data_IF_491575478812
#
_entry.id   IF_491575478812
#
_cell.length_a   1.000
_cell.length_b   1.000
_cell.length_c   1.000
_cell.angle_alpha   90.00
_cell.angle_beta   90.00
_cell.angle_gamma   90.00
#
_symmetry.space_group_name_H-M   'P 1'
#
loop_
_entity.id
_entity.type
_entity.pdbx_description
1 polymer ?
#
# COMPACT_ATOMS: atom_id res chain seq x y z
N UNK A 1 3.11 0.46 -2.54
CA UNK A 1 3.81 0.62 -0.69
C UNK A 1 5.09 1.47 -0.81
N UNK A 2 6.38 0.99 -1.13
CA UNK A 2 7.21 1.58 -0.56
C UNK A 2 7.57 3.02 -1.81
N UNK A 3 7.08 3.18 -3.36
CA UNK A 3 7.21 4.12 -3.46
C UNK A 3 6.71 5.81 -3.39
N UNK A 4 4.93 5.46 -2.77
CA UNK A 4 4.45 6.27 -2.58
C UNK A 4 4.74 6.18 -0.45
N UNK A 5 5.32 5.53 -0.33
CA UNK A 5 5.95 5.93 0.96
C UNK A 5 6.64 7.21 1.39
N UNK A 6 8.00 6.72 0.22
CA UNK A 6 9.40 7.56 0.33
C UNK A 6 8.39 9.18 -0.74
N UNK A 7 7.55 9.18 -1.46
CA UNK A 7 7.09 10.30 -1.75
C UNK A 7 7.07 10.85 -0.55
N UNK A 8 5.87 10.27 0.67
CA UNK A 8 5.05 11.24 1.61
C UNK A 8 5.92 11.50 2.89
N UNK A 9 6.87 10.28 3.32
CA UNK A 9 7.97 10.66 4.15
C UNK A 9 9.02 11.80 4.11
N UNK A 10 9.70 11.59 2.57
CA UNK A 10 10.48 12.93 2.05
C UNK A 10 10.27 14.17 2.24
N UNK A 11 8.13 14.55 1.79
CA UNK A 11 7.54 15.70 2.15
C UNK A 11 7.42 15.99 3.25
N UNK A 12 6.89 14.83 4.10
CA UNK A 12 7.30 15.68 5.75
C UNK A 12 8.56 15.70 6.44
N UNK A 13 9.33 15.30 5.43
CA UNK A 13 10.88 15.49 6.46
C UNK A 13 11.38 16.94 5.80
N UNK A 14 10.88 17.16 4.44
CA UNK A 14 11.35 18.21 4.23
C UNK A 14 11.86 19.64 4.74
N UNK A 15 13.35 20.31 4.83
CA UNK A 15 13.53 21.68 5.92
C UNK A 15 13.36 20.40 6.95
N UNK A 16 13.17 20.21 7.27
CA UNK A 16 13.38 19.48 8.80
C UNK A 16 14.72 19.39 9.04
N UNK A 17 15.25 20.04 10.02
CA UNK A 17 16.77 19.81 11.03
C UNK A 17 16.75 18.23 11.67
N UNK A 18 17.26 17.16 11.31
CA UNK A 18 16.96 15.50 11.57
C UNK A 18 17.69 15.53 13.08
N UNK A 19 18.39 16.57 12.98
CA UNK A 19 19.03 16.61 14.77
C UNK A 19 18.06 17.06 15.54
N UNK A 20 16.96 17.47 15.42
CA UNK A 20 15.66 18.24 16.54
C UNK A 20 14.56 16.79 15.97
N UNK A 21 14.84 15.70 17.33
CA UNK A 21 13.86 14.49 17.57
C UNK A 21 12.83 14.44 17.30
N UNK A 22 11.91 15.99 18.19
CA UNK A 22 10.93 15.99 18.57
C UNK A 22 9.78 16.32 17.22
N UNK A 23 10.82 16.97 16.39
CA UNK A 23 10.27 17.73 14.46
C UNK A 23 10.58 16.41 13.90
N UNK A 24 11.28 15.72 14.27
CA UNK A 24 11.68 14.52 13.33
C UNK A 24 10.35 13.41 13.94
N UNK A 25 9.74 12.96 15.02
CA UNK A 25 9.01 12.69 15.43
C UNK A 25 7.07 12.64 14.74
N UNK A 26 7.28 14.09 15.01
CA UNK A 26 5.57 14.41 14.63
C UNK A 26 6.16 14.46 12.87
N UNK A 27 6.67 14.48 12.00
CA UNK A 27 6.73 14.04 11.00
C UNK A 27 6.57 12.87 10.47
N UNK A 28 7.03 11.85 11.15
CA UNK A 28 7.26 10.16 11.13
C UNK A 28 5.62 10.34 11.52
N UNK A 29 4.94 10.32 12.77
CA UNK A 29 3.51 10.63 13.32
C UNK A 29 2.61 10.66 11.90
N UNK A 30 2.67 12.18 11.54
CA UNK A 30 2.39 13.02 10.19
C UNK A 30 2.24 11.96 9.27
N UNK A 31 3.19 11.15 8.50
CA UNK A 31 3.42 10.10 7.69
C UNK A 31 2.53 8.90 7.72
N UNK A 32 2.70 8.50 9.12
CA UNK A 32 1.96 7.11 9.51
C UNK A 32 0.80 6.92 9.63
N UNK A 33 -0.41 8.29 9.88
CA UNK A 33 -1.50 8.65 9.81
C UNK A 33 -1.71 8.51 8.42
N UNK A 34 -1.34 9.07 7.22
CA UNK A 34 -1.58 8.81 5.87
C UNK A 34 -1.66 7.09 5.61
N UNK A 35 -0.13 6.34 5.89
CA UNK A 35 -0.44 4.85 5.39
C UNK A 35 -1.14 4.00 6.41
N UNK A 36 -1.51 4.00 7.29
CA UNK A 36 -1.83 2.83 8.53
C UNK A 36 -3.04 2.17 7.57
N UNK A 37 -3.94 3.43 7.63
CA UNK A 37 -5.03 2.49 6.13
C UNK A 37 -4.87 1.40 5.34
N UNK A 38 -3.77 2.26 4.38
CA UNK A 38 -3.35 1.04 3.38
C UNK A 38 -2.77 0.20 3.62
N UNK A 39 -1.56 0.37 4.22
CA UNK A 39 -0.44 -0.62 4.64
C UNK A 39 -1.49 -1.86 5.44
N UNK A 40 -2.32 -1.39 6.34
CA UNK A 40 -3.10 -2.33 6.83
C UNK A 40 -4.16 -3.10 5.61
N UNK A 41 -4.76 -2.36 4.57
CA UNK A 41 -5.10 -3.40 3.82
C UNK A 41 -4.50 -4.36 2.97
N UNK A 42 -3.61 -3.90 2.71
CA UNK A 42 -2.45 -4.91 1.53
C UNK A 42 -1.92 -5.58 2.59
N UNK A 43 -1.60 -5.67 3.50
CA UNK A 43 -1.15 -7.01 5.00
C UNK A 43 -2.26 -7.77 4.95
N UNK A 44 -3.71 -7.53 5.40
CA UNK A 44 -4.37 -8.37 5.11
C UNK A 44 -4.88 -9.03 3.93
N UNK A 45 -4.93 -8.38 2.86
CA UNK A 45 -5.14 -9.03 1.23
C UNK A 45 -3.71 -9.52 1.05
N UNK A 46 -2.43 -9.60 1.51
CA UNK A 46 -1.59 -10.28 1.05
C UNK A 46 -1.89 -12.03 2.32
N UNK A 47 -2.33 -11.50 3.58
CA UNK A 47 -2.64 -12.51 4.25
C UNK A 47 -3.56 -13.46 3.82
N UNK A 48 -4.64 -12.97 4.07
CA UNK A 48 -5.92 -13.69 3.53
C UNK A 48 -5.29 -14.40 2.34
N UNK A 49 -5.09 -13.81 1.43
CA UNK A 49 -5.28 -14.67 -0.27
C UNK A 49 -3.53 -15.78 -0.39
N UNK A 50 -2.94 -15.55 0.65
CA UNK A 50 -2.03 -16.67 1.06
C UNK A 50 -2.42 -17.84 2.02
N UNK A 51 -3.21 -17.57 2.75
CA UNK A 51 -4.16 -18.94 3.34
C UNK A 51 -4.68 -19.16 2.47
N UNK A 52 -5.35 -18.82 1.61
CA UNK A 52 -6.17 -19.55 0.30
C UNK A 52 -5.51 -19.88 -0.10
N UNK A 53 -4.47 -19.75 -0.99
CA UNK A 53 -3.55 -20.39 -2.04
C UNK A 53 -2.86 -22.17 -1.29
N UNK A 54 -2.81 -21.66 0.20
CA UNK A 54 -1.33 -22.57 0.51
C UNK A 54 -2.20 -23.48 1.64
N UNK A 55 -3.34 -23.11 2.52
CA UNK A 55 -3.45 -23.73 3.44
C UNK A 55 -5.36 -24.34 3.51
N UNK A 56 -5.37 -24.18 2.25
CA UNK A 56 -6.92 -24.92 2.08
C UNK A 56 -6.55 -26.50 1.84
N UNK A 57 -7.07 -27.41 2.44
CA UNK A 57 -6.86 -28.83 2.57
C UNK A 57 -7.61 -29.18 1.57
N UNK A 58 -7.04 -30.48 1.36
CA UNK A 58 -7.88 -31.29 0.26
C UNK A 58 -8.89 -32.27 1.12
N UNK A 59 -10.48 -31.89 0.32
CA UNK A 59 -10.30 -32.29 -1.29
C UNK A 59 -10.78 -30.36 -1.70
N UNK A 60 -11.03 -29.68 -0.64
CA UNK A 60 -11.74 -28.40 -0.41
C UNK A 60 -11.21 -27.09 -1.56
N UNK A 61 -9.37 -27.75 -1.93
CA UNK A 61 -8.50 -27.11 -2.93
C UNK A 61 -9.47 -26.74 -4.12
N UNK A 62 -10.02 -28.44 -4.72
CA UNK A 62 -10.63 -28.15 -6.20
C UNK A 62 -11.89 -27.40 -5.86
N UNK A 63 -12.57 -27.14 -4.89
CA UNK A 63 -13.60 -26.13 -4.81
C UNK A 63 -12.95 -24.75 -5.18
N UNK A 64 -11.95 -24.47 -4.48
CA UNK A 64 -10.97 -22.82 -4.46
C UNK A 64 -10.56 -22.94 -5.42
N UNK A 65 -9.90 -24.05 -6.78
CA UNK A 65 -9.11 -23.66 -7.84
C UNK A 65 -10.39 -23.40 -8.95
N UNK A 66 -11.55 -24.19 -9.29
CA UNK A 66 -12.76 -23.69 -9.46
C UNK A 66 -13.34 -22.22 -9.26
N UNK A 67 -13.30 -21.88 -8.14
CA UNK A 67 -13.52 -20.49 -8.08
C UNK A 67 -12.79 -19.33 -8.72
N UNK A 68 -10.95 -19.56 -7.80
CA UNK A 68 -9.93 -18.83 -8.45
C UNK A 68 -9.97 -18.73 -9.75
N UNK A 69 -10.50 -19.91 -10.65
CA UNK A 69 -10.33 -20.15 -11.88
C UNK A 69 -11.27 -19.43 -13.17
N UNK A 70 -12.80 -19.56 -12.77
CA UNK A 70 -13.51 -19.17 -13.55
C UNK A 70 -14.26 -18.33 -12.99
N UNK A 71 -14.58 -17.64 -11.57
CA UNK A 71 -15.53 -16.43 -11.33
C UNK A 71 -14.80 -15.11 -11.58
N UNK A 72 -13.58 -14.93 -12.01
CA UNK A 72 -12.56 -13.81 -12.16
C UNK A 72 -12.63 -12.98 -10.40
N UNK A 73 -12.44 -13.55 -10.05
CA UNK A 73 -12.12 -13.23 -8.27
C UNK A 73 -11.00 -12.33 -8.52
N UNK A 74 -10.07 -12.84 -8.73
CA UNK A 74 -8.70 -12.56 -8.84
C UNK A 74 -8.32 -11.76 -9.67
N UNK A 75 -9.29 -11.62 -10.67
CA UNK A 75 -9.12 -10.54 -11.66
C UNK A 75 -9.89 -9.13 -11.43
N UNK A 76 -10.91 -9.04 -10.65
CA UNK A 76 -11.21 -8.11 -9.60
C UNK A 76 -10.85 -7.72 -8.49
N UNK A 77 -10.25 -8.29 -7.48
CA UNK A 77 -9.32 -8.23 -6.39
C UNK A 77 -7.78 -7.81 -6.60
N UNK A 78 -7.09 -8.30 -7.48
CA UNK A 78 -5.69 -7.90 -7.49
C UNK A 78 -5.52 -7.62 -9.29
N UNK A 79 -5.92 -7.60 -10.56
CA UNK A 79 -6.13 -7.08 -11.49
C UNK A 79 -6.02 -6.27 -11.42
N UNK A 80 -7.54 -5.69 -10.91
CA UNK A 80 -8.55 -4.25 -11.87
C UNK A 80 -8.49 -3.55 -10.37
N UNK A 81 -8.16 -3.57 -8.71
CA UNK A 81 -8.04 -3.27 -7.79
C UNK A 81 -6.83 -2.25 -7.65
N UNK A 82 -5.50 -3.23 -7.70
CA UNK A 82 -4.53 -2.34 -7.28
C UNK A 82 -4.12 -1.62 -8.76
N UNK A 83 -4.22 -1.83 -9.84
CA UNK A 83 -4.11 0.00 -10.66
C UNK A 83 -5.15 0.99 -10.15
N UNK A 84 -6.09 0.64 -9.76
CA UNK A 84 -6.93 1.81 -9.77
C UNK A 84 -6.52 2.29 -8.44
N UNK A 85 -5.80 1.62 -7.29
CA UNK A 85 -5.35 2.04 -5.92
C UNK A 85 -3.65 2.75 -6.06
N UNK A 86 -3.15 2.18 -7.33
CA UNK A 86 -2.23 2.96 -8.07
C UNK A 86 -2.34 4.27 -8.42
N UNK A 87 -3.75 4.37 -8.98
CA UNK A 87 -4.30 5.64 -9.99
C UNK A 87 -4.16 6.68 -8.78
N UNK A 88 -4.92 5.82 -8.01
CA UNK A 88 -5.81 7.06 -6.45
C UNK A 88 -4.35 7.52 -6.08
N UNK A 89 -3.17 6.71 -5.62
CA UNK A 89 -2.00 6.99 -5.25
C UNK A 89 -1.15 8.41 -6.11
N UNK A 90 -1.32 8.11 -6.96
CA UNK A 90 -0.75 8.79 -8.12
C UNK A 90 -1.09 10.25 -8.11
N UNK A 91 -2.68 10.04 -7.70
CA UNK A 91 -3.75 11.39 -7.80
C UNK A 91 -3.35 11.83 -6.75
N UNK A 92 -3.38 11.47 -5.33
CA UNK A 92 -2.64 12.53 -4.27
C UNK A 92 -1.65 12.66 -3.90
N UNK A 93 -0.55 12.42 -4.62
CA UNK A 93 1.12 13.05 -5.00
C UNK A 93 0.74 14.30 -5.68
N UNK A 94 1.48 15.73 -5.03
CA UNK A 94 1.45 16.78 -5.55
C UNK A 94 2.90 16.82 -6.12
N UNK A 95 3.29 18.13 -6.81
CA UNK A 95 4.48 18.01 -7.63
C UNK A 95 5.87 17.61 -6.77
N UNK A 96 5.87 17.28 -5.48
CA UNK A 96 7.10 16.59 -5.04
C UNK A 96 7.64 17.53 -4.63
N UNK A 97 8.67 17.29 -3.77
CA UNK A 97 9.88 18.24 -3.34
C UNK A 97 10.79 18.19 -4.84
N UNK A 98 11.29 19.67 -4.90
CA UNK A 98 11.88 20.15 -6.64
C UNK A 98 13.21 20.69 -5.74
N UNK A 99 13.78 20.31 -5.80
CA UNK A 99 15.50 21.05 -5.67
C UNK A 99 15.83 21.94 -6.58
N UNK A 100 14.93 22.95 -7.50
CA UNK A 100 14.77 23.70 -8.31
C UNK A 100 13.55 24.54 -7.95
N UNK A 101 14.07 25.11 -6.83
CA UNK A 101 13.00 26.37 -6.43
C UNK A 101 13.27 27.67 -7.54
N UNK A 102 11.76 28.04 -7.59
CA UNK A 102 11.64 29.93 -8.09
C UNK A 102 11.36 30.53 -6.17
#
# INVERSE_FOLDING_TARGET
MSSYDGYFIGQRLHGIDLSDKTAVLRALEEYEVIQLHHTTSQVNGAYFLGQLFHHVPFPLTLLRDCFLDWTGFLQGQVGDRNPQEIIAQLSTMGPGVSPYTE
#
